data_IF_424544751057
#
_entry.id   IF_424544751057
#
_cell.length_a   1.000
_cell.length_b   1.000
_cell.length_c   1.000
_cell.angle_alpha   90.00
_cell.angle_beta   90.00
_cell.angle_gamma   90.00
#
_symmetry.space_group_name_H-M   'P 1'
#
loop_
_entity.id
_entity.type
_entity.pdbx_description
1 polymer ?
#
# COMPACT_ATOMS: atom_id res chain seq x y z
N UNK A 1 16.91 -9.35 14.26
CA UNK A 1 16.74 -8.53 13.39
C UNK A 1 16.59 -8.12 13.93
N UNK A 2 17.00 -7.96 13.80
CA UNK A 2 16.93 -7.07 13.27
C UNK A 2 16.72 -6.38 13.31
N UNK A 3 17.38 -6.39 13.99
CA UNK A 3 17.90 -5.28 13.97
C UNK A 3 17.86 -4.93 13.74
N UNK A 4 18.25 -4.89 13.99
CA UNK A 4 18.40 -4.19 13.58
C UNK A 4 18.59 -3.15 13.52
N UNK A 5 18.36 -3.32 13.54
CA UNK A 5 18.58 -2.57 13.10
C UNK A 5 18.27 -1.80 13.83
N UNK A 6 18.42 -1.24 13.90
CA UNK A 6 17.80 -1.01 14.15
C UNK A 6 18.57 -0.44 14.80
N UNK A 7 18.66 -0.55 14.89
CA UNK A 7 19.32 0.11 15.17
C UNK A 7 19.69 0.57 14.75
N UNK A 8 20.24 0.16 15.27
CA UNK A 8 20.34 0.71 14.22
C UNK A 8 20.77 1.37 14.19
N UNK A 9 21.03 1.54 14.00
CA UNK A 9 21.34 2.16 14.01
C UNK A 9 21.53 2.96 13.95
N UNK A 10 21.56 2.31 14.25
CA UNK A 10 21.37 3.43 14.55
C UNK A 10 21.80 4.50 15.21
N UNK A 11 21.88 4.09 15.46
CA UNK A 11 22.07 4.96 15.46
C UNK A 11 22.64 5.89 15.21
N UNK A 12 23.11 6.28 15.35
CA UNK A 12 23.25 6.80 15.65
C UNK A 12 23.48 7.91 15.29
N UNK A 13 23.64 7.70 15.55
CA UNK A 13 24.12 8.58 15.79
C UNK A 13 23.97 9.13 15.34
N UNK A 14 23.75 9.35 15.64
CA UNK A 14 23.11 10.47 16.14
C UNK A 14 24.14 11.02 15.45
N UNK A 15 24.36 11.61 15.70
CA UNK A 15 24.44 12.20 14.93
C UNK A 15 23.89 13.03 14.58
N UNK A 16 23.78 12.85 14.89
CA UNK A 16 23.11 13.64 14.32
C UNK A 16 22.38 14.32 14.78
N UNK A 17 22.18 14.39 15.85
CA UNK A 17 21.05 15.13 16.49
C UNK A 17 21.26 16.66 16.14
N UNK A 18 22.36 16.65 15.73
CA UNK A 18 22.51 18.00 15.68
C UNK A 18 21.37 18.37 14.99
N UNK A 19 20.81 19.17 15.75
CA UNK A 19 19.83 20.34 15.43
C UNK A 19 19.45 20.29 14.48
N UNK A 20 19.11 19.04 13.59
CA UNK A 20 18.62 18.66 12.29
C UNK A 20 17.03 18.82 11.98
N UNK A 21 16.22 19.61 10.93
CA UNK A 21 15.46 19.34 11.40
C UNK A 21 14.57 17.87 11.91
N UNK A 22 13.22 17.74 12.09
CA UNK A 22 12.59 17.05 12.76
C UNK A 22 12.69 15.91 11.87
N UNK A 23 13.15 14.90 12.56
CA UNK A 23 12.57 13.56 11.36
C UNK A 23 11.11 13.43 11.35
N UNK A 24 10.44 13.95 12.13
CA UNK A 24 8.89 13.38 12.32
C UNK A 24 8.07 14.25 11.31
N UNK A 25 8.69 15.53 10.80
CA UNK A 25 8.66 15.81 9.78
C UNK A 25 8.75 15.61 8.13
N UNK A 26 10.09 14.95 8.18
CA UNK A 26 10.06 14.16 7.22
C UNK A 26 9.17 13.03 7.20
N UNK A 27 9.04 12.20 8.07
CA UNK A 27 8.33 10.96 8.30
C UNK A 27 6.94 11.37 8.04
N UNK A 28 6.33 12.71 8.10
CA UNK A 28 5.06 12.84 8.17
C UNK A 28 4.74 12.90 6.07
N UNK A 29 5.84 13.35 5.50
CA UNK A 29 5.55 13.54 4.70
C UNK A 29 5.98 12.35 3.42
N UNK A 30 6.52 11.21 4.27
CA UNK A 30 6.90 10.38 3.53
C UNK A 30 5.75 9.68 2.75
N UNK A 31 5.75 9.06 1.62
CA UNK A 31 5.14 8.68 0.82
C UNK A 31 5.04 6.63 1.81
N UNK A 32 3.52 6.14 1.10
CA UNK A 32 3.57 4.92 1.71
C UNK A 32 2.87 4.11 0.80
N UNK A 33 3.66 3.05 1.08
CA UNK A 33 3.75 1.88 -0.31
C UNK A 33 2.96 0.68 0.60
N UNK A 34 2.30 -0.20 -0.36
CA UNK A 34 1.87 -1.51 0.62
C UNK A 34 1.71 -2.40 -1.01
N UNK A 35 2.58 -3.41 -0.84
CA UNK A 35 2.85 -4.62 -1.72
C UNK A 35 1.50 -5.73 -1.04
N UNK A 36 0.60 -6.51 -1.53
CA UNK A 36 0.20 -7.53 -1.11
C UNK A 36 -0.84 -8.64 -1.75
N UNK A 37 -0.42 -9.39 -1.13
CA UNK A 37 -1.18 -10.62 -1.88
C UNK A 37 -2.37 -11.14 -1.49
N UNK A 38 -3.69 -11.21 -2.58
CA UNK A 38 -4.80 -11.53 -1.73
C UNK A 38 -5.49 -12.51 -3.05
N UNK A 39 -5.98 -13.86 -1.67
CA UNK A 39 -6.39 -14.78 -2.45
C UNK A 39 -7.73 -14.90 -2.93
N UNK A 40 -7.98 -14.82 -4.31
CA UNK A 40 -9.28 -15.17 -4.23
C UNK A 40 -10.01 -16.45 -4.45
N UNK A 41 -11.62 -16.69 -3.99
CA UNK A 41 -11.98 -18.48 -3.65
C UNK A 41 -11.96 -18.79 -5.24
N UNK A 42 -11.81 -20.23 -5.25
CA UNK A 42 -12.21 -20.65 -6.36
C UNK A 42 -12.80 -20.16 -7.61
N UNK A 43 -11.89 -19.69 -8.95
CA UNK A 43 -12.71 -19.03 -9.82
C UNK A 43 -13.54 -18.03 -9.80
N UNK A 44 -12.83 -17.11 -8.96
CA UNK A 44 -13.55 -15.69 -8.36
C UNK A 44 -12.79 -14.69 -8.37
N UNK A 45 -11.15 -14.82 -9.22
CA UNK A 45 -10.55 -14.01 -9.16
C UNK A 45 -10.29 -12.76 -10.33
N UNK A 46 -11.41 -13.76 -11.35
CA UNK A 46 -11.51 -12.03 -12.28
C UNK A 46 -12.72 -11.49 -11.65
N UNK A 47 -13.78 -11.81 -10.83
CA UNK A 47 -14.39 -11.09 -10.64
C UNK A 47 -14.21 -10.29 -9.84
N UNK A 48 -13.24 -10.71 -8.64
CA UNK A 48 -12.13 -9.59 -7.57
C UNK A 48 -11.92 -8.60 -7.99
N UNK A 49 -11.07 -9.30 -9.12
CA UNK A 49 -9.82 -7.83 -9.95
C UNK A 49 -11.09 -6.87 -10.64
N UNK A 50 -12.04 -7.02 -11.00
CA UNK A 50 -12.96 -6.47 -11.38
C UNK A 50 -13.67 -4.94 -10.52
N UNK A 51 -13.96 -6.00 -9.55
CA UNK A 51 -14.27 -5.11 -7.78
C UNK A 51 -13.40 -4.13 -7.46
N UNK A 52 -12.03 -4.45 -7.48
CA UNK A 52 -11.26 -3.66 -7.23
C UNK A 52 -10.82 -2.78 -8.02
N UNK A 53 -10.82 -2.94 -9.56
CA UNK A 53 -10.66 -1.97 -10.47
C UNK A 53 -11.45 -1.01 -10.57
N UNK A 54 -12.78 -1.68 -10.50
CA UNK A 54 -13.77 -0.31 -10.34
C UNK A 54 -14.04 0.64 -9.62
N UNK A 55 -14.03 -0.12 -8.06
CA UNK A 55 -14.24 0.92 -6.75
C UNK A 55 -13.04 1.16 -6.19
N UNK A 56 -12.15 1.06 -7.22
CA UNK A 56 -11.00 1.99 -6.16
C UNK A 56 -10.13 2.65 -7.06
N UNK A 57 -11.07 4.01 -7.75
CA UNK A 57 -10.35 4.89 -8.40
C UNK A 57 -10.65 6.15 -7.67
N UNK A 58 -9.82 7.25 -8.16
CA UNK A 58 -10.55 9.01 -7.14
C UNK A 58 -10.44 8.74 -6.23
N UNK A 59 -8.99 8.17 -5.70
CA UNK A 59 -8.81 8.17 -4.31
C UNK A 59 -8.04 9.22 -3.83
N UNK A 60 -8.24 10.13 -2.74
CA UNK A 60 -7.61 11.50 -2.86
C UNK A 60 -6.10 10.87 -2.05
N UNK A 61 -5.31 11.29 -2.72
CA UNK A 61 -3.74 11.21 -2.03
C UNK A 61 -3.02 9.51 -2.53
N UNK A 62 -3.88 8.93 -3.33
CA UNK A 62 -3.38 7.70 -3.94
C UNK A 62 -2.34 8.10 -5.55
N UNK A 63 -1.68 7.72 -5.37
CA UNK A 63 0.00 8.26 -6.19
C UNK A 63 -0.60 7.04 -7.53
N UNK A 64 -0.71 5.81 -7.21
CA UNK A 64 -0.70 4.60 -7.94
C UNK A 64 -1.31 3.16 -7.37
N UNK A 65 -2.10 2.10 -8.30
CA UNK A 65 -2.58 1.70 -7.53
C UNK A 65 -2.74 0.42 -8.91
N UNK A 66 -2.00 -0.78 -8.31
CA UNK A 66 -1.81 -1.97 -9.76
C UNK A 66 -2.47 -3.16 -9.14
N UNK A 67 -3.66 -3.49 -9.82
CA UNK A 67 -3.85 -5.11 -9.68
C UNK A 67 -3.07 -5.80 -10.79
N UNK A 68 -2.07 -6.84 -10.23
CA UNK A 68 -2.09 -8.00 -10.93
C UNK A 68 -2.37 -9.48 -10.87
N UNK A 69 -2.61 -10.00 -11.72
CA UNK A 69 -2.42 -11.30 -11.67
C UNK A 69 -1.15 -11.99 -10.95
N UNK A 70 -1.11 -13.15 -10.05
CA UNK A 70 -0.06 -13.82 -10.10
C UNK A 70 -0.31 -14.98 -11.30
N UNK A 71 1.17 -14.96 -11.81
CA UNK A 71 1.27 -15.93 -12.92
C UNK A 71 1.26 -17.65 -12.45
N UNK A 72 1.35 -18.19 -11.33
CA UNK A 72 1.80 -19.34 -10.98
C UNK A 72 0.57 -19.61 -9.88
N UNK A 73 -0.34 -18.71 -9.26
CA UNK A 73 -1.39 -19.08 -8.73
C UNK A 73 -2.85 -18.84 -9.41
N UNK A 74 -3.82 -19.35 -10.08
CA UNK A 74 -4.75 -18.93 -10.63
C UNK A 74 -5.86 -17.92 -10.00
N UNK A 75 -5.48 -18.24 -8.53
CA UNK A 75 -6.44 -17.52 -7.15
C UNK A 75 -6.07 -16.35 -6.77
N UNK A 76 -4.39 -15.80 -7.63
CA UNK A 76 -3.87 -15.09 -6.44
C UNK A 76 -4.22 -13.58 -7.28
N UNK A 77 -3.81 -12.76 -6.78
CA UNK A 77 -3.87 -11.47 -6.71
C UNK A 77 -2.87 -10.49 -6.44
N UNK A 78 -1.84 -9.91 -6.70
CA UNK A 78 -1.26 -8.81 -6.50
C UNK A 78 -1.66 -7.34 -6.51
N UNK A 79 -1.50 -6.73 -5.16
CA UNK A 79 -2.35 -5.27 -5.42
C UNK A 79 -0.91 -4.62 -4.90
N UNK A 80 -0.46 -3.47 -5.68
CA UNK A 80 0.92 -3.03 -5.88
C UNK A 80 0.48 -1.00 -5.49
N UNK A 81 0.30 -0.74 -3.89
CA UNK A 81 0.08 0.61 -4.26
C UNK A 81 0.84 1.92 -3.27
N UNK A 82 0.41 3.18 -4.03
CA UNK A 82 1.79 3.96 -3.03
C UNK A 82 0.71 4.94 -3.10
N UNK A 83 0.78 6.08 -2.02
CA UNK A 83 0.15 6.82 -1.58
C UNK A 83 1.11 8.23 -0.97
N UNK A 84 0.60 8.98 -1.37
CA UNK A 84 0.99 10.52 -0.61
C UNK A 84 1.56 10.25 0.85
N UNK A 85 0.92 9.59 1.63
CA UNK A 85 1.58 9.51 3.11
C UNK A 85 0.30 8.39 3.47
N UNK A 86 0.68 7.78 4.67
CA UNK A 86 -0.12 6.98 5.13
C UNK A 86 -1.59 7.07 5.75
N UNK A 87 -1.53 8.40 6.27
CA UNK A 87 -2.85 8.99 6.77
C UNK A 87 -4.10 9.21 5.54
N UNK A 88 -3.58 9.50 4.21
CA UNK A 88 -4.26 9.08 3.12
C UNK A 88 -4.49 7.89 2.76
N UNK A 89 -3.90 6.92 2.75
CA UNK A 89 -4.34 5.39 2.50
C UNK A 89 -5.25 4.69 3.58
N UNK A 90 -5.26 5.77 4.88
CA UNK A 90 -5.96 5.33 6.29
C UNK A 90 -7.64 5.90 5.91
N UNK A 91 -7.13 6.77 5.58
CA UNK A 91 -8.35 7.54 5.01
C UNK A 91 -9.45 7.32 4.15
N UNK A 92 -8.99 6.94 2.98
CA UNK A 92 -9.41 5.74 1.58
C UNK A 92 -10.18 4.79 2.53
N UNK A 93 -10.29 3.96 3.37
CA UNK A 93 -10.87 3.31 3.88
C UNK A 93 -12.46 3.99 4.16
N UNK A 94 -12.65 5.36 4.09
CA UNK A 94 -13.96 5.54 5.01
C UNK A 94 -14.67 6.18 3.45
N UNK A 95 -14.14 5.94 2.18
CA UNK A 95 -14.38 6.29 1.21
C UNK A 95 -15.97 5.70 0.74
N UNK A 96 -16.93 6.19 0.57
CA UNK A 96 -18.39 5.31 -0.08
C UNK A 96 -17.81 3.97 -1.09
N UNK A 97 -16.73 4.73 -2.18
CA UNK A 97 -16.83 3.64 -2.76
C UNK A 97 -16.24 2.64 -2.64
N UNK A 98 -14.83 2.62 -1.66
CA UNK A 98 -13.91 1.73 -1.32
C UNK A 98 -14.73 1.12 0.01
N UNK A 99 -15.85 1.34 0.46
CA UNK A 99 -16.53 0.85 1.32
C UNK A 99 -17.58 -0.38 0.69
N UNK A 100 -18.10 0.25 -0.67
CA UNK A 100 -18.93 -0.24 -1.72
C UNK A 100 -18.05 -1.78 -1.95
N UNK A 101 -16.81 -1.59 -2.29
CA UNK A 101 -15.94 -2.27 -3.17
C UNK A 101 -15.32 -3.58 -1.82
N UNK A 102 -15.77 -3.24 -0.53
CA UNK A 102 -14.93 -4.31 0.64
C UNK A 102 -15.87 -5.11 0.62
N UNK A 103 -17.47 -4.39 0.58
CA UNK A 103 -18.10 -5.41 1.00
C UNK A 103 -18.50 -6.40 -0.03
N UNK A 104 -18.57 -5.30 -1.24
CA UNK A 104 -19.18 -7.11 -2.68
C UNK A 104 -17.77 -7.55 -2.72
N UNK A 105 -15.93 -7.68 -2.19
CA UNK A 105 -15.01 -8.53 -2.67
C UNK A 105 -14.75 -9.70 -1.49
N UNK A 106 -15.35 -9.33 -0.29
CA UNK A 106 -14.94 -10.01 0.77
C UNK A 106 -15.73 -11.22 0.77
N UNK A 107 -16.73 -11.63 -0.27
CA UNK A 107 -17.78 -12.87 0.09
C UNK A 107 -16.39 -13.64 -1.30
N UNK A 108 -15.60 -13.06 -1.59
CA UNK A 108 -15.06 -13.37 -2.67
C UNK A 108 -13.23 -13.55 -2.45
N UNK A 109 -13.00 -13.32 -1.45
CA UNK A 109 -11.91 -13.50 -0.75
C UNK A 109 -11.91 -15.19 0.04
N UNK A 110 -10.60 -15.73 -0.72
CA UNK A 110 -10.61 -16.58 0.60
C UNK A 110 -9.74 -16.75 1.72
N UNK A 111 -8.89 -15.68 1.45
CA UNK A 111 -7.09 -15.43 1.98
C UNK A 111 -6.36 -13.97 1.76
N UNK A 112 -5.80 -13.88 2.45
CA UNK A 112 -4.37 -13.28 1.89
C UNK A 112 -3.39 -13.50 2.35
N UNK A 113 -2.32 -13.16 1.51
CA UNK A 113 -0.98 -13.67 1.33
C UNK A 113 0.06 -12.71 2.14
N UNK A 114 1.50 -13.33 1.77
CA UNK A 114 2.27 -11.84 2.21
C UNK A 114 1.74 -10.88 1.54
N UNK A 115 2.40 -9.92 2.89
CA UNK A 115 2.24 -8.31 2.36
C UNK A 115 3.72 -7.82 2.87
N UNK A 116 3.34 -6.62 2.27
CA UNK A 116 4.63 -5.91 3.06
C UNK A 116 4.67 -4.06 2.90
N UNK A 117 4.89 -3.37 4.00
CA UNK A 117 4.58 -1.74 4.03
C UNK A 117 6.27 -1.22 3.18
N UNK A 118 6.24 -0.21 2.23
CA UNK A 118 7.63 -0.06 2.03
C UNK A 118 7.33 1.67 2.15
N UNK A 119 8.32 2.37 1.88
CA UNK A 119 8.77 3.65 1.60
C UNK A 119 8.92 4.49 0.33
N UNK A 120 8.01 4.26 -0.48
CA UNK A 120 8.43 5.14 -1.77
C UNK A 120 9.43 6.36 -1.88
N UNK A 121 10.29 6.60 -2.83
CA UNK A 121 10.97 7.72 -2.67
C UNK A 121 10.75 7.93 -4.55
N UNK A 122 10.25 7.58 -5.10
CA UNK A 122 9.96 7.92 -6.39
C UNK A 122 9.97 7.02 -7.53
N UNK A 123 9.77 7.20 -8.76
CA UNK A 123 10.20 6.23 -9.98
C UNK A 123 9.01 6.58 -10.85
N UNK A 124 9.49 6.26 -12.19
CA UNK A 124 8.57 6.70 -13.59
C UNK A 124 6.94 5.89 -13.20
N UNK A 125 6.31 7.20 -13.61
CA UNK A 125 4.52 6.61 -13.17
C UNK A 125 4.34 7.12 -11.95
N UNK A 126 5.20 7.82 -10.56
CA UNK A 126 4.94 7.83 -9.63
C UNK A 126 5.25 9.21 -9.23
N UNK A 127 4.23 10.25 -9.75
CA UNK A 127 4.41 11.29 -9.80
C UNK A 127 3.47 12.18 -8.27
N UNK A 128 4.28 12.98 -7.47
CA UNK A 128 3.55 13.08 -6.46
C UNK A 128 2.71 13.90 -7.06
N UNK A 129 1.61 14.40 -6.19
CA UNK A 129 0.73 15.20 -6.22
C UNK A 129 1.21 16.63 -5.39
N UNK A 130 1.05 17.69 -5.66
CA UNK A 130 1.60 18.82 -5.32
C UNK A 130 0.35 19.51 -4.79
#
# INVERSE_FOLDING_TARGET
>A
MTIERRELIGGAVALAAVGLPSPAIAKETAMHGLIGKMIAAPDKRDELAAILLDGLQDMPGCLSYVVALDPKDPNALWITEAWTDAAAHAASLNLPSVRAAITKGRPLIAGFGDSFTTVPIGGHGLVPTR
#
